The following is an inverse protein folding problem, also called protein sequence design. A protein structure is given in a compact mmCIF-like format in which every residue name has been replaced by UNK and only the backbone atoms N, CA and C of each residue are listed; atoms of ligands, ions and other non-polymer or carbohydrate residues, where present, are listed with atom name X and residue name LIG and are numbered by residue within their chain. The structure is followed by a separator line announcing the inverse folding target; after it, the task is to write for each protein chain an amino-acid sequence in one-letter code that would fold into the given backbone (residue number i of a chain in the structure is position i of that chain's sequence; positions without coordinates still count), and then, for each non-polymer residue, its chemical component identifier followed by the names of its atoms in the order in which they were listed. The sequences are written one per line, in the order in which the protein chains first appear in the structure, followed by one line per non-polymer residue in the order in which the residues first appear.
data_IF_555454623462
#
_entry.id   IF_555454623462
#
_cell.length_a   1.000
_cell.length_b   1.000
_cell.length_c   1.000
_cell.angle_alpha   90.00
_cell.angle_beta   90.00
_cell.angle_gamma   90.00
#
_symmetry.space_group_name_H-M   'P 1'
#
loop_
_entity.id
_entity.type
_entity.pdbx_description
1 polymer ?
#
# COMPACT_ATOMS: atom_id res chain seq x y z
N UNK A 1 -39.86 -7.26 12.79
CA UNK A 1 -39.41 -6.91 11.58
C UNK A 1 -38.09 -6.89 11.10
N UNK A 2 -37.48 -7.44 10.23
CA UNK A 2 -36.76 -7.90 9.46
C UNK A 2 -35.97 -6.92 8.32
N UNK A 3 -35.14 -6.39 8.62
CA UNK A 3 -34.64 -5.64 6.82
C UNK A 3 -33.15 -5.73 7.12
N UNK A 4 -32.58 -6.49 7.04
CA UNK A 4 -30.83 -6.66 6.47
C UNK A 4 -30.59 -5.76 5.22
N UNK A 5 -30.30 -4.72 5.34
CA UNK A 5 -29.54 -3.97 4.17
C UNK A 5 -28.58 -3.24 4.25
N UNK A 6 -27.39 -2.63 4.27
CA UNK A 6 -26.72 -3.43 3.03
C UNK A 6 -25.42 -3.58 3.61
N UNK A 7 -24.82 -4.59 3.54
CA UNK A 7 -23.63 -4.85 3.00
C UNK A 7 -23.19 -4.40 1.81
N UNK A 8 -22.98 -2.74 1.99
CA UNK A 8 -22.82 -2.08 0.36
C UNK A 8 -21.90 -2.46 -0.18
N UNK A 9 -21.58 -3.37 -1.33
CA UNK A 9 -20.95 -4.01 -1.97
C UNK A 9 -19.41 -3.87 -1.49
N UNK A 10 -18.70 -4.45 -0.45
CA UNK A 10 -17.17 -3.47 0.16
C UNK A 10 -16.52 -4.89 -0.60
N UNK A 11 -16.28 -3.87 -1.50
CA UNK A 11 -14.44 -3.93 -2.01
C UNK A 11 -13.34 -4.10 -1.14
N UNK A 12 -12.49 -4.93 -0.94
CA UNK A 12 -11.67 -4.60 -0.13
C UNK A 12 -10.19 -4.38 -1.46
N UNK A 13 -9.34 -3.48 -1.81
CA UNK A 13 -8.57 -3.13 -1.79
C UNK A 13 -7.28 -4.04 -2.27
N UNK A 14 -7.37 -5.63 -1.78
CA UNK A 14 -6.73 -5.82 -1.22
C UNK A 14 -5.38 -7.02 -2.55
N UNK A 15 -5.35 -6.57 -3.59
CA UNK A 15 -5.06 -7.28 -4.50
C UNK A 15 -3.28 -6.68 -4.04
N UNK A 16 -2.34 -7.67 -3.35
CA UNK A 16 -1.15 -7.55 -3.52
C UNK A 16 -0.42 -7.76 -4.94
N UNK A 17 0.44 -6.80 -5.81
CA UNK A 17 1.23 -7.03 -6.59
C UNK A 17 2.76 -6.93 -6.11
N UNK A 18 3.50 -7.72 -7.01
CA UNK A 18 4.76 -8.15 -6.98
C UNK A 18 5.99 -8.16 -8.40
N UNK A 19 7.03 -7.88 -8.05
CA UNK A 19 7.73 -8.13 -9.55
C UNK A 19 9.29 -7.94 -8.70
N UNK A 20 10.25 -8.32 -9.75
CA UNK A 20 11.62 -8.65 -9.12
C UNK A 20 12.23 -7.71 -9.31
N UNK A 21 12.98 -6.45 -8.94
CA UNK A 21 14.01 -5.38 -8.51
C UNK A 21 15.19 -5.81 -8.35
N UNK A 22 16.43 -5.31 -9.28
CA UNK A 22 17.69 -5.46 -9.15
C UNK A 22 17.96 -4.58 -8.04
N UNK A 23 19.97 -4.77 -8.03
CA UNK A 23 20.39 -3.74 -7.47
C UNK A 23 20.65 -2.16 -7.92
N UNK A 24 20.76 -1.48 -7.40
CA UNK A 24 20.00 -0.21 -7.62
C UNK A 24 18.88 0.67 -8.23
N UNK A 25 18.01 -0.60 -9.21
CA UNK A 25 16.73 -0.75 -9.16
C UNK A 25 15.30 -0.34 -8.13
N UNK A 26 14.74 0.31 -9.05
CA UNK A 26 13.13 0.25 -7.91
C UNK A 26 11.73 0.37 -8.68
N UNK A 27 10.85 -0.78 -7.62
CA UNK A 27 9.67 -0.85 -8.00
C UNK A 27 8.93 0.62 -7.92
N UNK A 28 7.27 0.43 -8.52
CA UNK A 28 6.27 1.51 -8.01
C UNK A 28 5.12 0.88 -8.07
N UNK A 29 4.50 0.32 -7.18
CA UNK A 29 3.13 0.19 -6.77
C UNK A 29 2.26 1.36 -6.88
N UNK A 30 1.00 1.26 -7.51
CA UNK A 30 -0.07 2.09 -7.80
C UNK A 30 -1.53 1.82 -7.39
N UNK A 31 -1.85 2.31 -6.26
CA UNK A 31 -3.45 1.60 -6.20
C UNK A 31 -4.73 3.12 -6.33
N UNK A 32 -5.45 2.37 -6.79
CA UNK A 32 -6.50 3.89 -7.44
C UNK A 32 -7.85 3.11 -6.83
N UNK A 33 -8.90 3.68 -6.60
CA UNK A 33 -10.09 3.48 -6.08
C UNK A 33 -11.17 3.05 -7.10
N UNK A 34 -11.36 1.92 -7.42
CA UNK A 34 -12.18 1.75 -8.94
C UNK A 34 -13.94 2.81 -8.38
N UNK A 35 -14.25 2.74 -7.19
CA UNK A 35 -15.39 3.38 -7.27
C UNK A 35 -15.90 4.98 -6.82
N UNK A 36 -14.22 5.70 -6.78
CA UNK A 36 -13.98 6.71 -7.13
C UNK A 36 -13.00 7.33 -5.80
N UNK A 37 -13.14 7.28 -4.36
CA UNK A 37 -12.39 7.66 -3.36
C UNK A 37 -11.89 6.06 -2.78
N UNK A 38 -11.22 6.38 -1.83
CA UNK A 38 -11.09 4.92 -0.71
C UNK A 38 -10.69 5.73 0.78
N UNK A 39 -10.52 4.70 1.30
CA UNK A 39 -10.45 5.21 2.93
C UNK A 39 -9.35 3.74 3.31
N UNK A 40 -7.94 4.25 3.50
CA UNK A 40 -7.01 3.30 3.81
C UNK A 40 -6.79 2.93 4.95
N UNK A 41 -6.21 1.94 5.60
CA UNK A 41 -6.30 1.16 7.27
C UNK A 41 -4.73 0.95 7.36
N UNK A 42 -4.51 0.43 5.97
CA UNK A 42 -2.85 -0.39 5.63
C UNK A 42 -2.21 0.25 4.36
N UNK A 43 -0.98 0.22 4.78
CA UNK A 43 0.19 -0.28 3.15
C UNK A 43 1.01 -0.62 4.07
N UNK A 44 1.58 -1.64 3.00
CA UNK A 44 2.08 -2.45 3.24
C UNK A 44 2.62 -2.73 2.28
N UNK A 45 4.45 -3.77 2.68
CA UNK A 45 5.57 -3.75 0.95
C UNK A 45 5.85 -4.59 1.95
N UNK A 46 6.46 -5.59 1.20
CA UNK A 46 7.92 -6.71 1.93
C UNK A 46 8.78 -5.88 2.57
N UNK A 47 9.22 -6.64 3.41
CA UNK A 47 10.38 -5.75 4.32
C UNK A 47 11.68 -6.20 4.16
N UNK A 48 12.11 -5.78 3.73
CA UNK A 48 14.02 -6.31 3.46
C UNK A 48 15.14 -5.22 4.00
N UNK A 49 16.18 -5.55 4.45
CA UNK A 49 17.35 -4.96 5.24
C UNK A 49 17.74 -4.16 3.53
N UNK A 50 18.15 -3.07 3.92
CA UNK A 50 18.88 -2.24 2.68
C UNK A 50 17.90 -1.65 1.60
N UNK A 51 16.43 -1.68 2.03
CA UNK A 51 15.78 -1.43 0.64
C UNK A 51 15.49 -0.25 1.17
N UNK A 52 14.88 1.81 0.53
CA UNK A 52 14.23 2.15 1.34
C UNK A 52 12.38 2.31 0.74
N UNK A 53 11.57 2.64 1.50
CA UNK A 53 10.59 3.20 1.28
C UNK A 53 9.38 4.25 1.36
N UNK A 54 8.79 4.87 0.41
CA UNK A 54 8.23 5.97 0.07
C UNK A 54 6.71 5.47 0.13
N UNK A 55 6.04 6.44 0.78
CA UNK A 55 4.56 6.08 -0.03
C UNK A 55 4.23 7.66 -0.04
N UNK A 56 3.58 7.77 -1.15
CA UNK A 56 2.26 8.97 -1.51
C UNK A 56 1.16 8.90 -1.41
N UNK A 57 0.47 10.06 -1.26
CA UNK A 57 -0.82 9.58 -1.38
C UNK A 57 -1.55 10.86 -2.26
N UNK A 58 -2.47 10.78 -3.22
CA UNK A 58 -2.75 11.67 -4.40
C UNK A 58 -1.59 12.74 -4.74
N UNK A 59 -0.55 12.17 -4.83
CA UNK A 59 0.80 13.05 -4.93
C UNK A 59 1.35 13.32 -4.21
N UNK A 60 1.54 13.54 -2.72
CA UNK A 60 1.64 14.22 -2.08
C UNK A 60 2.54 12.96 -0.97
N UNK A 61 3.93 12.97 -0.90
CA UNK A 61 4.87 12.21 0.02
C UNK A 61 4.19 12.32 1.24
N UNK A 62 3.50 11.23 1.80
CA UNK A 62 3.01 10.64 3.38
C UNK A 62 4.20 10.00 4.25
N UNK A 63 5.05 9.11 3.71
CA UNK A 63 5.81 8.75 4.37
C UNK A 63 7.10 8.22 3.92
N UNK A 64 8.62 8.35 4.57
CA UNK A 64 9.32 7.71 3.91
C UNK A 64 9.81 9.06 3.15
N UNK A 65 11.31 8.81 1.93
CA UNK A 65 11.82 7.35 2.15
C UNK A 65 13.02 7.08 3.79
N UNK A 66 11.95 5.77 3.67
CA UNK A 66 12.72 5.59 5.01
C UNK A 66 13.16 4.08 4.91
N UNK A 67 13.67 3.22 5.98
CA UNK A 67 14.01 1.68 5.90
C UNK A 67 13.67 0.74 6.19
N UNK A 68 12.06 1.25 6.65
CA UNK A 68 11.07 -0.09 7.02
C UNK A 68 9.97 0.69 6.62
N UNK A 69 9.18 -0.46 5.79
CA UNK A 69 7.67 0.41 5.76
C UNK A 69 7.01 0.62 6.62
N UNK A 70 5.29 1.52 6.24
CA UNK A 70 4.76 1.73 7.50
C UNK A 70 3.47 0.47 8.01
N UNK A 71 3.99 -0.72 7.02
CA UNK A 71 3.66 -2.53 7.52
C UNK A 71 4.28 -3.14 6.83
N UNK A 72 4.25 -4.33 7.19
CA UNK A 72 5.23 -5.17 6.82
C UNK A 72 3.77 -6.13 5.72
N UNK A 73 4.27 -6.74 5.08
CA UNK A 73 3.05 -7.33 3.96
C UNK A 73 2.76 -8.76 4.49
N UNK A 74 3.65 -9.04 5.23
CA UNK A 74 4.15 -11.00 5.69
C UNK A 74 3.04 -10.16 7.51
N UNK A 75 2.50 -9.16 8.12
CA UNK A 75 1.77 -8.56 9.27
C UNK A 75 1.23 -7.44 8.95
N UNK A 76 -0.22 -7.41 8.15
CA UNK A 76 -1.18 -6.61 8.06
C UNK A 76 -1.64 -6.25 9.03
N UNK A 77 -1.79 -5.37 9.72
CA UNK A 77 -2.23 -4.54 11.08
C UNK A 77 -2.55 -3.47 10.00
N UNK A 78 -3.56 -3.02 11.12
CA UNK A 78 -4.54 -1.20 11.48
C UNK A 78 -3.19 -0.51 11.47
N UNK A 79 -2.81 0.34 11.18
CA UNK A 79 -1.76 1.46 11.05
C UNK A 79 -2.07 3.04 10.63
N UNK A 80 -3.28 3.14 10.27
CA UNK A 80 -3.77 4.39 9.63
C UNK A 80 -5.21 4.32 10.46
N UNK A 81 -5.27 4.84 12.14
CA UNK A 81 -6.76 5.27 12.62
C UNK A 81 -6.84 6.74 12.98
N UNK A 82 -7.75 7.64 12.85
CA UNK A 82 -8.48 7.07 11.70
C UNK A 82 -8.18 6.61 10.52
N UNK A 83 -8.83 6.12 9.15
CA UNK A 83 -8.48 5.71 8.59
C UNK A 83 -8.48 7.00 7.07
N UNK A 84 -7.05 6.57 6.32
CA UNK A 84 -6.65 7.61 5.78
C UNK A 84 -7.15 7.79 4.66
N UNK A 85 -8.01 9.38 4.19
CA UNK A 85 -8.47 9.38 3.22
C UNK A 85 -7.66 9.43 2.06
N UNK A 86 -7.72 8.70 0.73
CA UNK A 86 -7.35 8.80 -0.69
C UNK A 86 -8.45 9.18 -1.50
N UNK A 87 -7.94 10.50 -2.59
CA UNK A 87 -9.10 11.02 -3.42
C UNK A 87 -8.60 10.36 -4.60
N UNK A 88 -7.59 9.67 -5.19
CA UNK A 88 -7.18 9.61 -6.78
C UNK A 88 -6.02 8.08 -6.22
N UNK A 89 -4.81 8.37 -5.13
CA UNK A 89 -4.59 7.24 -5.87
C UNK A 89 -3.34 6.96 -4.34
N UNK A 90 -2.84 5.59 -4.02
CA UNK A 90 -1.75 5.36 -3.19
C UNK A 90 -0.25 4.64 -4.53
N UNK A 91 0.58 5.47 -4.06
CA UNK A 91 1.63 4.97 -4.50
C UNK A 91 2.88 4.76 -3.65
N UNK A 92 3.05 3.49 -4.10
CA UNK A 92 4.06 3.07 -2.78
C UNK A 92 5.92 2.55 -3.92
N UNK A 93 6.45 3.63 -3.34
CA UNK A 93 7.86 3.20 -4.23
C UNK A 93 8.60 2.96 -3.09
N UNK A 94 9.63 1.18 -4.16
CA UNK A 94 10.20 0.55 -3.07
C UNK A 94 11.62 0.44 -3.57
N UNK A 95 12.60 1.14 -3.03
CA UNK A 95 13.99 1.14 -3.90
C UNK A 95 15.37 0.45 -3.20
N UNK A 96 15.98 -0.26 -4.10
CA UNK A 96 16.71 -1.27 -3.71
C UNK A 96 18.35 -0.58 -3.66
N UNK A 97 18.64 0.06 -2.97
CA UNK A 97 20.51 0.35 -3.10
C UNK A 97 21.09 -0.65 -2.85
N UNK A 98 21.15 -1.50 -2.52
CA UNK A 98 21.76 -2.78 -2.04
C UNK A 98 22.41 -3.32 -3.27
N UNK A 99 23.26 -4.98 -3.33
CA UNK A 99 23.77 -5.21 -3.76
C UNK A 99 23.24 -6.83 -4.39
N UNK A 100 21.59 -7.09 -3.51
CA UNK A 100 20.79 -8.00 -4.12
C UNK A 100 19.88 -7.98 -4.62
N UNK A 101 19.41 -8.92 -5.08
CA UNK A 101 17.91 -8.70 -6.18
C UNK A 101 16.95 -8.99 -5.19
N UNK A 102 15.80 -8.94 -5.22
CA UNK A 102 14.65 -8.48 -4.34
C UNK A 102 13.39 -9.15 -5.02
N UNK A 103 12.42 -10.03 -4.83
CA UNK A 103 11.03 -9.93 -5.24
C UNK A 103 10.13 -8.68 -4.31
N UNK A 104 9.88 -8.14 -4.59
CA UNK A 104 9.40 -7.44 -3.86
C UNK A 104 7.60 -7.15 -3.95
N UNK A 105 6.98 -7.08 -3.13
CA UNK A 105 5.45 -7.34 -3.14
C UNK A 105 4.83 -5.73 -2.47
N UNK A 106 3.80 -5.05 -2.56
CA UNK A 106 2.90 -4.42 -1.90
C UNK A 106 1.71 -4.48 -2.18
N UNK A 107 0.40 -4.51 -1.03
CA UNK A 107 -0.48 -4.17 -0.90
C UNK A 107 -1.06 -3.16 0.30
N UNK A 108 -2.33 -2.71 -0.40
CA UNK A 108 -3.27 -1.63 0.43
C UNK A 108 -4.30 -2.12 0.78
N UNK A 109 -4.90 -1.60 2.44
CA UNK A 109 -5.98 -2.74 2.82
C UNK A 109 -6.81 -1.55 3.29
N UNK A 110 -8.04 -1.17 2.56
CA UNK A 110 -9.27 0.11 3.10
C UNK A 110 -10.46 -0.78 2.63
N UNK A 111 -11.08 0.34 2.35
CA UNK A 111 -12.82 0.22 1.60
C UNK A 111 -12.91 1.63 0.77
N UNK A 112 -13.12 1.08 -0.43
CA UNK A 112 -13.82 2.08 -1.25
C UNK A 112 -14.75 2.59 -0.97
N UNK A 113 -15.12 3.70 -1.57
CA UNK A 113 -16.58 5.08 -1.43
C UNK A 113 -17.05 5.59 -2.92
#
# INVERSE_FOLDING_TARGET
MSSDASTADWMPVNQATGTQIGAGQRATFTFEPDAGAMRVDSVAASKYQGLTYEVRVDGDTRFGPAPIPPTDIDDMVTTHNPRMPVDQQVTVIIRNPSTVDRYVASQVRGIEQ
#
